data_IF_062868434073
#
_entry.id   IF_062868434073
#
_cell.length_a   1.000
_cell.length_b   1.000
_cell.length_c   1.000
_cell.angle_alpha   90.00
_cell.angle_beta   90.00
_cell.angle_gamma   90.00
#
_symmetry.space_group_name_H-M   'P 1'
#
loop_
_entity.id
_entity.type
_entity.pdbx_description
1 polymer ?
#
# COMPACT_ATOMS: atom_id res chain seq x y z
N UNK A 1 10.36 -5.22 21.06
CA UNK A 1 8.72 -4.68 21.30
C UNK A 1 8.64 -3.68 21.27
N UNK A 2 9.12 -2.41 21.42
CA UNK A 2 9.28 -1.20 21.33
C UNK A 2 9.45 -0.96 19.85
N UNK A 3 10.53 -1.73 19.09
CA UNK A 3 10.89 -1.03 17.31
C UNK A 3 9.53 -1.90 17.34
N UNK A 4 8.32 -2.44 17.17
CA UNK A 4 7.67 -2.84 16.27
C UNK A 4 6.53 -2.33 16.55
N UNK A 5 5.91 -0.96 17.34
CA UNK A 5 5.43 -0.62 17.77
C UNK A 5 5.53 0.99 17.33
N UNK A 6 6.89 1.12 17.29
CA UNK A 6 7.00 2.73 16.73
C UNK A 6 6.95 2.37 15.23
N UNK A 7 7.44 1.34 14.59
CA UNK A 7 7.12 0.58 13.18
C UNK A 7 5.17 0.61 12.61
N UNK A 8 4.55 0.28 13.36
CA UNK A 8 3.27 0.00 13.22
C UNK A 8 2.93 1.54 13.46
N UNK A 9 2.89 2.60 14.14
CA UNK A 9 2.74 3.74 14.10
C UNK A 9 3.01 4.73 13.04
N UNK A 10 4.40 4.55 12.85
CA UNK A 10 4.92 5.18 11.64
C UNK A 10 4.31 5.04 10.05
N UNK A 11 4.03 3.56 10.26
CA UNK A 11 2.93 3.02 8.97
C UNK A 11 1.50 3.77 8.88
N UNK A 12 0.85 3.54 10.09
CA UNK A 12 -1.14 3.77 10.17
C UNK A 12 -0.40 5.41 9.95
N UNK A 13 0.56 6.43 10.50
CA UNK A 13 0.53 7.85 10.41
C UNK A 13 0.68 8.10 8.49
N UNK A 14 1.77 7.14 8.06
CA UNK A 14 2.25 7.96 7.12
C UNK A 14 0.95 7.18 5.50
N UNK A 15 0.35 6.58 5.99
CA UNK A 15 -0.53 5.58 5.13
C UNK A 15 -1.65 6.65 4.91
N UNK A 16 -2.29 7.05 6.19
CA UNK A 16 -3.12 8.27 6.96
C UNK A 16 -2.98 9.29 6.37
N UNK A 17 -1.94 10.18 6.58
CA UNK A 17 -1.52 11.47 5.93
C UNK A 17 -1.72 11.32 4.57
N UNK A 18 -1.07 10.25 3.77
CA UNK A 18 -1.20 10.14 2.45
C UNK A 18 -2.46 10.07 1.50
N UNK A 19 -3.57 9.56 2.30
CA UNK A 19 -4.92 9.19 1.96
C UNK A 19 -5.64 10.65 2.32
N UNK A 20 -5.08 11.29 3.23
CA UNK A 20 -6.17 13.10 4.01
C UNK A 20 -4.99 13.89 2.73
N UNK A 21 -4.39 13.54 2.86
CA UNK A 21 -3.39 14.55 1.04
C UNK A 21 -3.94 14.49 0.09
N UNK A 22 -3.98 13.14 -0.60
CA UNK A 22 -4.56 12.88 -1.71
C UNK A 22 -6.24 13.18 -1.82
N UNK A 23 -7.20 12.78 -0.80
CA UNK A 23 -8.33 12.70 -1.22
C UNK A 23 -8.37 14.80 -0.95
N UNK A 24 -8.02 15.31 -0.03
CA UNK A 24 -7.56 17.30 -0.03
C UNK A 24 -7.16 17.40 -1.51
N UNK A 25 -6.17 16.89 -2.16
CA UNK A 25 -6.50 17.57 -3.28
C UNK A 25 -6.88 17.06 -4.47
N UNK A 26 -7.58 15.92 -4.48
CA UNK A 26 -8.55 15.83 -5.22
C UNK A 26 -10.30 16.50 -4.95
N UNK A 27 -9.98 17.04 -4.14
CA UNK A 27 -11.11 18.05 -3.56
C UNK A 27 -11.35 19.26 -4.00
N UNK A 28 -9.49 20.03 -4.27
CA UNK A 28 -9.43 21.18 -4.64
C UNK A 28 -9.50 20.94 -5.81
N UNK A 29 -8.60 20.04 -6.75
CA UNK A 29 -8.85 19.92 -7.97
C UNK A 29 -10.24 19.92 -9.12
N UNK A 30 -11.19 18.67 -8.51
CA UNK A 30 -12.34 18.60 -9.10
C UNK A 30 -14.14 18.94 -7.98
N UNK A 31 -13.50 20.07 -7.54
CA UNK A 31 -14.58 21.15 -6.55
C UNK A 31 -15.77 20.38 -7.18
N UNK A 32 -16.65 20.43 -8.62
CA UNK A 32 -17.53 20.10 -8.75
C UNK A 32 -18.27 18.59 -9.39
N UNK A 33 -17.24 18.37 -9.49
CA UNK A 33 -17.64 16.57 -9.71
C UNK A 33 -17.57 15.28 -8.62
N UNK A 34 -17.04 15.50 -7.31
CA UNK A 34 -17.19 14.73 -6.73
C UNK A 34 -17.66 14.58 -5.40
N UNK A 35 -18.77 15.64 -5.27
CA UNK A 35 -19.33 16.61 -4.10
C UNK A 35 -21.37 16.10 -4.58
N UNK A 36 -21.19 14.99 -5.72
CA UNK A 36 -22.34 14.70 -6.10
C UNK A 36 -22.23 13.17 -5.69
N UNK A 37 -21.40 12.39 -6.28
CA UNK A 37 -20.70 10.69 -6.18
C UNK A 37 -20.29 10.22 -5.20
N UNK A 38 -19.52 11.08 -4.14
CA UNK A 38 -19.14 10.04 -2.96
C UNK A 38 -19.59 10.70 -1.90
N UNK A 39 -20.01 9.96 -1.10
CA UNK A 39 -20.23 9.68 0.84
C UNK A 39 -19.61 10.40 1.62
N UNK A 40 -17.80 10.76 0.90
CA UNK A 40 -17.28 11.29 1.64
C UNK A 40 -17.47 13.25 1.79
N UNK A 41 -17.73 13.41 0.75
CA UNK A 41 -17.81 14.98 0.84
C UNK A 41 -19.46 15.44 1.05
N UNK A 42 -19.85 15.64 2.55
CA UNK A 42 -20.90 16.13 2.49
C UNK A 42 -20.63 17.83 2.78
N UNK A 43 -21.24 18.71 2.12
CA UNK A 43 -21.60 19.96 2.12
C UNK A 43 -20.07 20.87 2.05
N UNK A 44 -19.48 20.97 1.42
CA UNK A 44 -17.77 20.86 0.88
C UNK A 44 -16.54 20.52 1.92
N UNK A 45 -17.09 19.77 2.81
CA UNK A 45 -16.03 19.23 3.86
C UNK A 45 -15.85 17.68 3.45
N UNK A 46 -15.07 16.49 4.14
CA UNK A 46 -14.60 15.51 4.36
C UNK A 46 -15.48 15.11 5.60
N UNK A 47 -16.96 14.40 6.07
CA UNK A 47 -17.17 13.71 7.20
C UNK A 47 -15.86 13.30 7.93
N UNK A 48 -17.30 13.65 9.20
CA UNK A 48 -15.89 13.26 10.52
C UNK A 48 -16.14 11.09 10.37
N UNK A 49 -17.08 10.92 10.01
CA UNK A 49 -17.12 9.36 10.17
C UNK A 49 -16.05 8.93 9.19
N UNK A 50 -15.60 9.28 7.54
CA UNK A 50 -14.90 8.81 6.87
C UNK A 50 -13.30 8.90 7.40
N UNK A 51 -13.42 10.57 8.32
CA UNK A 51 -11.88 10.22 8.63
C UNK A 51 -11.82 9.15 9.87
N UNK A 52 -12.68 8.73 10.83
CA UNK A 52 -12.12 7.89 11.37
C UNK A 52 -12.48 6.19 10.63
N UNK A 53 -13.37 5.88 9.40
CA UNK A 53 -12.72 4.85 8.56
C UNK A 53 -11.89 4.70 7.72
N UNK A 54 -10.97 5.98 7.56
CA UNK A 54 -9.93 5.87 7.08
C UNK A 54 -8.72 5.40 7.83
N UNK A 55 -8.89 6.11 9.41
CA UNK A 55 -7.83 5.54 10.53
C UNK A 55 -8.00 4.17 10.42
N UNK A 56 -9.49 3.27 10.82
CA UNK A 56 -9.87 2.03 11.11
C UNK A 56 -8.90 1.32 9.95
N UNK A 57 -9.14 1.35 8.42
CA UNK A 57 -8.72 1.19 7.51
C UNK A 57 -6.52 0.84 6.92
N UNK A 58 -6.71 2.59 7.57
CA UNK A 58 -4.81 2.76 7.59
C UNK A 58 -4.37 1.51 8.95
N UNK A 59 -5.40 1.25 9.83
CA UNK A 59 -4.80 0.79 10.98
C UNK A 59 -4.30 -0.94 10.53
N UNK A 60 -5.90 -0.66 10.15
CA UNK A 60 -5.96 -2.61 9.87
C UNK A 60 -4.56 -3.16 9.00
N UNK A 61 -4.59 -1.80 7.72
CA UNK A 61 -3.31 -2.26 6.87
C UNK A 61 -2.17 -2.53 7.25
N UNK A 62 -2.02 -1.29 8.49
CA UNK A 62 -0.38 -1.42 9.02
C UNK A 62 -0.35 -2.41 9.71
N UNK A 63 -1.00 -3.71 9.83
CA UNK A 63 -1.45 -4.62 11.39
C UNK A 63 -1.07 -5.71 10.03
N UNK A 64 -1.85 -5.79 8.79
CA UNK A 64 -0.92 -7.01 7.87
C UNK A 64 -0.09 -6.70 7.22
N UNK A 65 0.26 -5.56 7.21
CA UNK A 65 1.66 -4.91 6.98
C UNK A 65 2.62 -5.84 7.76
N UNK A 66 2.94 -5.64 8.69
CA UNK A 66 3.06 -5.97 9.73
C UNK A 66 3.73 -7.39 10.33
N UNK A 67 2.21 -8.55 9.87
CA UNK A 67 2.40 -9.48 9.95
C UNK A 67 2.75 -10.10 8.51
N UNK A 68 3.00 -9.03 7.50
CA UNK A 68 3.59 -10.11 6.24
C UNK A 68 4.58 -9.48 6.40
N UNK A 69 5.35 -8.38 7.22
CA UNK A 69 6.90 -8.60 7.32
C UNK A 69 7.89 -9.15 7.95
N UNK A 70 6.85 -10.06 9.02
CA UNK A 70 7.37 -10.92 9.95
C UNK A 70 7.93 -12.57 8.61
N UNK A 71 9.45 -12.13 9.14
CA UNK A 71 10.19 -13.18 8.12
C UNK A 71 9.82 -14.27 8.79
N UNK A 72 9.27 -14.75 9.76
CA UNK A 72 8.93 -16.38 10.06
C UNK A 72 7.57 -17.04 9.06
N UNK A 73 7.08 -16.12 8.88
CA UNK A 73 5.27 -16.52 7.68
C UNK A 73 6.18 -16.84 6.61
N UNK A 74 7.14 -16.63 5.69
CA UNK A 74 7.47 -16.94 4.64
C UNK A 74 9.03 -16.51 4.37
N UNK A 75 10.04 -17.74 4.75
CA UNK A 75 11.16 -17.67 4.73
C UNK A 75 11.81 -18.21 3.21
N UNK A 76 10.71 -18.69 2.72
CA UNK A 76 11.37 -19.31 1.34
C UNK A 76 10.60 -18.27 -0.04
N UNK A 77 9.61 -17.87 0.20
CA UNK A 77 8.95 -17.29 -1.15
C UNK A 77 9.94 -16.09 -1.71
N UNK A 78 10.13 -15.93 -3.14
CA UNK A 78 10.50 -15.35 -4.11
C UNK A 78 9.68 -13.84 -3.44
N UNK A 79 10.48 -12.59 -3.78
CA UNK A 79 10.12 -11.47 -3.77
C UNK A 79 9.17 -10.82 -4.08
N UNK A 80 8.80 -11.61 -5.34
CA UNK A 80 7.39 -11.29 -5.97
C UNK A 80 5.93 -11.71 -5.64
N UNK A 81 6.12 -13.22 -5.18
CA UNK A 81 5.15 -13.43 -4.58
C UNK A 81 4.58 -12.55 -2.73
N UNK A 82 5.52 -12.23 -2.26
CA UNK A 82 5.14 -11.39 -0.99
C UNK A 82 4.48 -10.24 -1.60
N UNK A 83 5.18 -9.31 -2.54
CA UNK A 83 4.58 -7.99 -3.20
C UNK A 83 3.01 -8.35 -3.77
N UNK A 84 2.38 -9.77 -4.73
CA UNK A 84 0.76 -10.10 -4.72
C UNK A 84 0.55 -10.54 -3.89
N UNK A 85 0.85 -11.06 -2.74
CA UNK A 85 0.09 -11.45 -1.48
C UNK A 85 -0.01 -10.13 -0.65
N UNK A 86 0.74 -9.10 -0.83
CA UNK A 86 0.67 -7.82 0.00
C UNK A 86 -0.84 -6.89 -0.80
N UNK A 87 -0.95 -7.01 -2.14
CA UNK A 87 -1.71 -6.75 -2.68
C UNK A 87 -3.33 -7.28 -2.79
N UNK A 88 -2.82 -8.14 -2.80
CA UNK A 88 -4.27 -9.38 -2.49
C UNK A 88 -4.70 -8.63 -1.16
N UNK A 89 -4.20 -8.74 0.23
CA UNK A 89 -4.87 -8.57 0.88
C UNK A 89 -5.03 -7.20 1.49
N UNK A 90 -4.24 -5.89 0.77
CA UNK A 90 -5.10 -4.87 0.36
C UNK A 90 -6.07 -4.54 0.07
N UNK A 91 -6.90 -5.43 -1.43
CA UNK A 91 -7.69 -5.47 -1.79
C UNK A 91 -9.04 -5.92 -1.42
N UNK A 92 -8.51 -7.29 -0.57
CA UNK A 92 -9.45 -8.05 0.43
C UNK A 92 -9.74 -7.03 1.35
N UNK A 93 -9.23 -5.95 1.67
CA UNK A 93 -9.41 -4.79 3.13
C UNK A 93 -10.25 -3.97 2.02
N UNK A 94 -10.26 -3.35 1.23
CA UNK A 94 -10.39 -2.19 0.77
C UNK A 94 -11.99 -2.39 0.29
N UNK A 95 -11.98 -3.50 -0.27
CA UNK A 95 -13.30 -3.96 -0.93
C UNK A 95 -14.63 -4.12 -0.20
N UNK A 96 -14.33 -4.36 1.44
CA UNK A 96 -15.85 -4.80 1.87
C UNK A 96 -15.95 -3.57 2.67
N UNK A 97 -14.37 -2.24 2.79
CA UNK A 97 -15.06 -0.78 3.09
C UNK A 97 -15.44 -0.46 2.39
N UNK A 98 -15.47 -0.45 0.52
CA UNK A 98 -16.60 0.36 0.30
C UNK A 98 -17.55 0.12 0.18
N UNK A 99 -17.77 -1.65 0.73
CA UNK A 99 -19.47 -2.03 0.08
C UNK A 99 -20.29 -1.52 1.68
N UNK A 100 -19.31 -1.56 2.36
CA UNK A 100 -19.89 -1.06 4.30
C UNK A 100 -20.09 0.27 4.39
N UNK A 101 -18.98 1.21 4.10
CA UNK A 101 -18.91 2.64 3.84
C UNK A 101 -19.28 3.44 3.37
N UNK A 102 -19.84 2.60 1.90
CA UNK A 102 -20.90 3.17 1.00
C UNK A 102 -19.90 4.45 0.24
N UNK A 103 -18.67 4.05 -0.11
CA UNK A 103 -17.56 5.53 -0.19
C UNK A 103 -17.74 5.08 -1.75
N UNK A 104 -18.46 4.98 -2.82
CA UNK A 104 -19.04 4.53 -4.02
C UNK A 104 -20.15 4.45 -4.00
N UNK A 105 -21.50 4.64 -4.80
CA UNK A 105 -22.47 4.37 -5.47
C UNK A 105 -22.31 3.18 -5.82
N UNK A 106 -22.34 1.63 -5.36
CA UNK A 106 -22.23 0.55 -5.80
C UNK A 106 -22.96 0.41 -7.02
N UNK A 107 -24.10 0.95 -7.14
CA UNK A 107 -24.60 1.30 -8.57
C UNK A 107 -24.54 1.52 -10.39
N UNK A 108 -23.39 2.77 -9.39
CA UNK A 108 -22.54 3.50 -11.08
C UNK A 108 -21.57 2.25 -11.38
N UNK A 109 -21.57 2.02 -12.52
CA UNK A 109 -20.20 0.97 -12.94
C UNK A 109 -19.58 2.40 -13.76
N UNK A 110 -19.22 3.31 -13.92
CA UNK A 110 -18.76 4.36 -14.05
C UNK A 110 -17.94 4.67 -12.69
N UNK A 111 -18.01 4.49 -11.34
CA UNK A 111 -17.54 4.55 -10.16
C UNK A 111 -16.13 3.42 -10.29
N UNK A 112 -16.90 2.29 -10.79
CA UNK A 112 -16.23 0.72 -10.30
C UNK A 112 -14.87 1.02 -11.51
N UNK A 113 -14.87 1.88 -12.39
CA UNK A 113 -14.66 1.68 -13.78
C UNK A 113 -13.13 2.71 -13.29
N UNK A 114 -13.63 3.89 -12.96
CA UNK A 114 -12.12 4.40 -11.59
C UNK A 114 -11.50 3.82 -10.62
N UNK A 115 -12.35 3.10 -10.27
CA UNK A 115 -11.03 2.11 -9.09
C UNK A 115 -10.54 1.43 -9.30
N UNK A 116 -11.30 0.38 -10.74
CA UNK A 116 -10.09 -0.27 -11.65
C UNK A 116 -9.54 0.60 -12.15
N UNK A 117 -9.53 1.44 -12.85
CA UNK A 117 -8.22 1.82 -13.66
C UNK A 117 -7.21 2.57 -12.31
N UNK A 118 -7.65 3.25 -11.38
CA UNK A 118 -7.14 3.96 -10.17
C UNK A 118 -5.95 2.28 -9.42
N UNK A 119 -6.91 1.39 -9.36
CA UNK A 119 -6.41 0.23 -9.15
C UNK A 119 -5.49 -0.62 -9.68
N UNK A 120 -5.33 -0.66 -10.98
CA UNK A 120 -4.25 -0.87 -12.06
C UNK A 120 -2.90 0.25 -12.06
N UNK A 121 -3.36 1.18 -12.53
CA UNK A 121 -2.26 2.07 -12.16
C UNK A 121 -1.22 2.00 -11.51
N UNK A 122 -2.07 2.07 -9.71
CA UNK A 122 -1.38 2.03 -8.64
C UNK A 122 -1.07 0.63 -8.65
N UNK A 123 -1.33 -0.43 -9.09
CA UNK A 123 -0.96 -1.63 -9.13
C UNK A 123 0.44 -1.77 -9.73
N UNK A 124 0.26 -1.26 -11.20
CA UNK A 124 1.39 -1.17 -12.05
C UNK A 124 2.54 -0.55 -11.61
N UNK A 125 2.78 0.43 -10.85
CA UNK A 125 3.53 1.54 -10.28
C UNK A 125 4.06 0.75 -9.38
N UNK A 126 3.41 0.00 -8.24
CA UNK A 126 4.14 -0.63 -7.15
C UNK A 126 4.73 -1.79 -7.66
N UNK A 127 3.89 -2.65 -8.83
CA UNK A 127 4.97 -3.70 -8.95
C UNK A 127 6.67 -3.40 -9.67
N UNK A 128 6.28 -2.54 -10.70
CA UNK A 128 7.12 -2.05 -11.22
C UNK A 128 8.58 -1.23 -10.76
N UNK A 129 8.27 -0.84 -9.04
CA UNK A 129 9.07 0.06 -8.69
C UNK A 129 9.38 -1.14 -7.89
N UNK A 130 8.84 -2.26 -7.47
CA UNK A 130 9.23 -3.36 -6.41
C UNK A 130 10.24 -4.29 -7.12
N UNK A 131 9.85 -3.85 -8.77
CA UNK A 131 10.75 -5.06 -9.08
C UNK A 131 11.89 -4.67 -10.11
N UNK A 132 11.87 -3.22 -9.80
CA UNK A 132 12.95 -2.55 -9.95
C UNK A 132 14.28 -2.45 -8.71
N UNK A 133 13.61 -2.20 -7.45
CA UNK A 133 14.38 -1.73 -6.27
C UNK A 133 15.03 -3.38 -6.21
N UNK A 134 14.12 -4.44 -6.19
CA UNK A 134 14.79 -5.99 -6.49
C UNK A 134 15.93 -5.96 -6.92
N UNK A 135 15.85 -5.74 -8.61
CA UNK A 135 17.20 -6.11 -9.46
C UNK A 135 18.08 -5.17 -9.25
N UNK A 136 18.27 -4.12 -8.43
CA UNK A 136 18.84 -2.91 -7.80
C UNK A 136 19.80 -4.03 -6.72
N UNK A 137 19.08 -4.70 -5.50
CA UNK A 137 19.64 -5.55 -4.26
C UNK A 137 20.07 -6.42 -5.21
N UNK A 138 19.16 -7.45 -6.00
CA UNK A 138 19.70 -8.37 -6.40
C UNK A 138 21.45 -8.30 -6.87
N UNK A 139 21.77 -6.92 -8.16
CA UNK A 139 23.00 -7.10 -8.38
C UNK A 139 24.15 -6.36 -7.16
N UNK A 140 23.61 -5.73 -6.26
CA UNK A 140 24.24 -5.38 -4.84
C UNK A 140 24.97 -6.93 -4.12
N UNK A 141 23.80 -7.55 -3.79
CA UNK A 141 24.10 -9.07 -3.27
C UNK A 141 25.02 -10.10 -3.91
N UNK A 142 25.06 -9.90 -5.46
CA UNK A 142 26.06 -10.50 -6.30
C UNK A 142 27.38 -10.10 -6.14
N UNK A 143 27.58 -8.50 -6.50
CA UNK A 143 28.98 -7.89 -6.20
C UNK A 143 29.80 -8.34 -4.61
N UNK A 144 28.37 -9.03 -3.67
CA UNK A 144 29.36 -8.79 -2.68
C UNK A 144 29.72 -10.08 -2.17
N UNK A 145 28.78 -11.39 -2.66
CA UNK A 145 29.35 -12.78 -3.23
C UNK A 145 30.42 -13.19 -3.80
N UNK A 146 30.47 -12.42 -5.14
CA UNK A 146 32.18 -12.10 -5.65
C UNK A 146 33.21 -11.82 -5.01
N UNK A 147 33.28 -10.27 -4.41
CA UNK A 147 33.91 -10.29 -3.36
C UNK A 147 34.77 -11.21 -2.24
N UNK A 148 33.45 -11.86 -1.62
CA UNK A 148 33.53 -12.97 -0.46
C UNK A 148 34.30 -14.14 -1.05
N UNK A 149 33.85 -14.18 -2.19
CA UNK A 149 34.70 -15.51 -2.77
C UNK A 149 36.07 -14.98 -3.12
N UNK A 150 36.43 -14.33 -3.95
CA UNK A 150 37.86 -13.90 -3.90
C UNK A 150 38.65 -13.65 -2.86
N UNK A 151 37.78 -12.84 -1.86
CA UNK A 151 38.77 -13.06 -0.47
C UNK A 151 39.25 -14.19 -0.10
N UNK A 152 38.24 -15.00 -0.21
CA UNK A 152 38.13 -16.80 0.09
C UNK A 152 39.60 -17.32 -0.26
N UNK A 153 39.61 -17.13 -1.72
CA UNK A 153 40.74 -17.76 -2.75
C UNK A 153 42.22 -17.16 -2.47
N UNK A 154 42.20 -15.80 -1.99
CA UNK A 154 43.17 -14.92 -1.66
C UNK A 154 43.76 -16.41 -0.54
N UNK A 155 42.90 -16.09 0.70
CA UNK A 155 43.14 -16.63 1.69
C UNK A 155 43.48 -17.96 1.89
N UNK A 156 43.30 -19.07 0.63
CA UNK A 156 43.96 -20.41 0.48
C UNK A 156 45.02 -20.38 -0.57
N UNK A 157 45.56 -19.42 -1.19
CA UNK A 157 46.61 -19.09 -1.78
C UNK A 157 47.89 -19.18 -0.55
#
# INVERSE_FOLDING_TARGET
>A
MYNYLVKFFRNVTMSFFTAIFVIALAGVTCRDGIMKVSSFYVQGGISFSAVFELLLLSSLLALCNLLLDKPTVFPAMRLTYKIILRIAVVVMLILPFIYVCRWFPVDDHAAWIGFVVCFLLSFSAATLLSVYATRRKDREYQKLLEAYKAKKEERKK
#
